data_IF_161410841168
#
_entry.id   IF_161410841168
#
_cell.length_a   1.000
_cell.length_b   1.000
_cell.length_c   1.000
_cell.angle_alpha   90.00
_cell.angle_beta   90.00
_cell.angle_gamma   90.00
#
_symmetry.space_group_name_H-M   'P 1'
#
loop_
_entity.id
_entity.type
_entity.pdbx_description
1 polymer ?
#
# COMPACT_ATOMS: atom_id res chain seq x y z
N UNK A 1 10.74 9.09 -6.08
CA UNK A 1 10.60 8.23 -7.44
C UNK A 1 11.31 7.60 -7.45
N UNK A 2 10.50 6.20 -7.90
CA UNK A 2 11.16 4.85 -7.98
C UNK A 2 11.91 4.79 -8.54
N UNK A 3 12.48 5.52 -9.78
CA UNK A 3 14.20 5.23 -10.55
C UNK A 3 15.13 5.77 -9.63
N UNK A 4 14.99 6.51 -8.51
CA UNK A 4 16.08 7.32 -7.69
C UNK A 4 16.60 5.98 -6.35
N UNK A 5 15.07 5.24 -6.00
CA UNK A 5 15.27 4.10 -5.29
C UNK A 5 15.61 2.98 -5.94
N UNK A 6 15.56 2.59 -7.46
CA UNK A 6 16.55 1.66 -8.20
C UNK A 6 17.79 1.83 -8.52
N UNK A 7 18.46 3.18 -8.88
CA UNK A 7 19.64 3.47 -8.76
C UNK A 7 20.52 3.38 -7.80
N UNK A 8 20.16 3.97 -6.55
CA UNK A 8 20.57 3.91 -5.25
C UNK A 8 20.71 2.13 -4.96
N UNK A 9 19.78 1.72 -5.01
CA UNK A 9 20.07 0.21 -4.40
C UNK A 9 21.04 -0.65 -6.02
N UNK A 10 20.98 0.05 -6.65
CA UNK A 10 22.17 -0.62 -7.83
C UNK A 10 23.84 -0.18 -6.98
N UNK A 11 23.79 1.29 -6.77
CA UNK A 11 24.84 1.69 -6.12
C UNK A 11 25.54 1.17 -4.93
N UNK A 12 24.24 0.54 -4.04
CA UNK A 12 24.81 -0.03 -2.82
C UNK A 12 24.72 -1.41 -3.03
N UNK A 13 24.69 -2.13 -4.39
CA UNK A 13 25.01 -3.68 -4.58
C UNK A 13 26.09 -3.43 -4.97
N UNK A 14 26.51 -2.76 -5.82
CA UNK A 14 28.14 -2.72 -6.40
C UNK A 14 28.91 -2.49 -5.42
N UNK A 15 28.87 -1.72 -4.23
CA UNK A 15 29.63 -1.20 -3.20
C UNK A 15 29.73 -2.48 -2.32
N UNK A 16 28.91 -3.64 -2.52
CA UNK A 16 28.80 -4.53 -1.51
C UNK A 16 29.73 -5.40 -2.59
N UNK A 17 29.31 -5.74 -3.74
CA UNK A 17 30.48 -6.62 -4.42
C UNK A 17 31.81 -6.14 -4.87
N UNK A 18 32.31 -4.50 -5.12
CA UNK A 18 33.43 -4.04 -5.00
C UNK A 18 34.44 -4.50 -3.67
N UNK A 19 33.41 -4.78 -2.00
CA UNK A 19 34.22 -4.72 -1.52
C UNK A 19 34.45 -6.05 -1.09
N UNK A 20 33.71 -7.07 -1.74
CA UNK A 20 33.44 -8.84 -1.49
C UNK A 20 34.38 -9.12 -2.52
N UNK A 21 34.10 -8.55 -3.66
CA UNK A 21 35.66 -8.46 -4.26
C UNK A 21 37.05 -8.38 -3.60
N UNK A 22 37.53 -7.57 -3.59
CA UNK A 22 38.77 -6.63 -3.27
C UNK A 22 38.82 -7.44 -1.96
N UNK A 23 38.43 -7.90 -0.89
CA UNK A 23 38.45 -8.87 0.10
C UNK A 23 38.22 -10.07 0.33
N UNK A 24 38.25 -10.36 -0.49
CA UNK A 24 37.93 -11.91 -1.61
C UNK A 24 38.59 -12.97 -0.12
N UNK A 25 39.77 -12.96 0.23
CA UNK A 25 40.49 -13.75 1.01
C UNK A 25 40.21 -13.64 2.13
N UNK A 26 39.68 -12.67 2.77
CA UNK A 26 39.84 -12.39 4.52
C UNK A 26 39.29 -13.14 5.17
N UNK A 27 39.37 -13.60 6.26
CA UNK A 27 39.12 -13.89 7.64
C UNK A 27 38.52 -13.29 8.45
N UNK A 28 37.23 -13.24 9.46
CA UNK A 28 36.95 -12.38 9.54
C UNK A 28 36.18 -12.97 10.95
N UNK A 29 36.34 -12.32 12.11
CA UNK A 29 35.78 -13.08 13.21
C UNK A 29 34.12 -12.47 13.43
N UNK A 30 32.59 -12.73 13.36
CA UNK A 30 31.97 -12.09 12.97
C UNK A 30 31.13 -12.51 14.44
N UNK A 31 30.49 -10.97 14.79
CA UNK A 31 29.88 -10.98 16.27
C UNK A 31 28.17 -10.73 15.88
N UNK A 32 27.20 -11.19 16.22
CA UNK A 32 25.93 -11.00 16.35
C UNK A 32 25.32 -11.28 17.52
N UNK A 33 25.08 -9.74 17.87
CA UNK A 33 24.73 -10.17 19.78
C UNK A 33 25.45 -10.31 20.49
N UNK A 34 24.91 -11.79 21.03
CA UNK A 34 26.11 -12.96 22.09
C UNK A 34 26.54 -13.91 21.10
N UNK A 35 26.54 -14.10 19.72
CA UNK A 35 26.89 -15.17 19.24
C UNK A 35 28.38 -14.70 18.29
N UNK A 36 29.18 -15.77 18.79
CA UNK A 36 30.73 -15.28 17.97
C UNK A 36 31.14 -16.21 17.19
N UNK A 37 30.91 -15.77 15.59
CA UNK A 37 31.48 -17.13 14.58
C UNK A 37 32.89 -16.75 14.67
N UNK A 38 33.90 -17.26 14.49
CA UNK A 38 35.37 -17.56 13.91
C UNK A 38 35.64 -17.78 13.23
N UNK A 39 36.73 -17.57 11.80
CA UNK A 39 37.04 -18.17 10.98
C UNK A 39 36.30 -18.21 9.36
N UNK A 40 35.40 -17.23 9.55
CA UNK A 40 34.43 -16.94 8.70
C UNK A 40 35.33 -15.80 7.71
N UNK A 41 35.04 -16.34 5.91
CA UNK A 41 35.51 -15.47 4.86
C UNK A 41 34.38 -14.19 4.95
N UNK A 42 34.60 -13.40 4.48
CA UNK A 42 33.60 -11.40 4.84
C UNK A 42 32.97 -11.53 3.63
N UNK A 43 33.14 -12.24 2.35
CA UNK A 43 32.58 -12.33 1.70
C UNK A 43 31.23 -12.85 1.75
N UNK A 44 31.16 -14.08 2.44
CA UNK A 44 30.41 -14.72 2.71
C UNK A 44 29.11 -14.11 3.67
N UNK A 45 29.56 -13.67 4.92
CA UNK A 45 29.20 -12.31 5.61
C UNK A 45 28.48 -11.44 4.17
N UNK A 46 29.16 -10.52 3.66
CA UNK A 46 28.67 -9.42 3.31
C UNK A 46 27.32 -10.21 2.10
N UNK A 47 27.32 -11.33 1.59
CA UNK A 47 26.47 -11.91 0.54
C UNK A 47 25.01 -12.45 1.65
N UNK A 48 25.31 -12.84 2.48
CA UNK A 48 24.16 -13.31 3.45
C UNK A 48 23.70 -12.08 4.28
N UNK A 49 24.58 -10.98 5.01
CA UNK A 49 23.68 -9.78 4.88
C UNK A 49 22.97 -9.01 3.88
N UNK A 50 23.58 -9.04 2.81
CA UNK A 50 22.17 -8.89 1.06
C UNK A 50 21.43 -9.63 1.02
N UNK A 51 21.49 -10.68 1.70
CA UNK A 51 20.30 -11.68 1.25
C UNK A 51 19.18 -11.49 2.23
N UNK A 52 19.65 -11.10 3.78
CA UNK A 52 18.64 -10.82 4.63
C UNK A 52 18.14 -9.38 4.03
N UNK A 53 18.80 -8.51 3.93
CA UNK A 53 18.61 -7.17 3.57
C UNK A 53 17.27 -7.39 2.65
N UNK A 54 17.49 -7.78 1.51
CA UNK A 54 16.89 -8.24 0.46
C UNK A 54 15.28 -8.53 1.05
N UNK A 55 15.37 -9.47 1.86
CA UNK A 55 14.10 -10.83 2.33
C UNK A 55 13.39 -9.87 3.09
N UNK A 56 13.99 -8.85 4.06
CA UNK A 56 13.26 -8.13 4.97
C UNK A 56 12.55 -7.20 3.79
N UNK A 57 13.04 -6.26 2.91
CA UNK A 57 12.78 -5.24 1.95
C UNK A 57 11.58 -5.51 1.62
N UNK A 58 11.69 -7.19 0.74
CA UNK A 58 10.33 -8.00 0.46
C UNK A 58 9.44 -7.76 1.06
N UNK A 59 9.40 -8.36 2.85
CA UNK A 59 8.89 -8.66 3.82
C UNK A 59 7.99 -6.97 3.82
N UNK A 60 8.37 -5.65 4.15
CA UNK A 60 8.29 -4.43 4.57
C UNK A 60 7.09 -4.16 3.19
N UNK A 61 7.87 -4.25 1.72
CA UNK A 61 7.18 -4.41 0.77
C UNK A 61 5.81 -4.99 0.65
N UNK A 62 5.66 -5.99 1.33
CA UNK A 62 4.33 -6.73 1.26
C UNK A 62 3.27 -6.00 2.17
N UNK A 63 3.51 -6.05 3.26
CA UNK A 63 2.90 -5.15 4.76
C UNK A 63 2.50 -4.05 3.69
N UNK A 64 3.16 -2.59 3.38
CA UNK A 64 2.93 -1.48 2.60
C UNK A 64 1.87 -1.80 1.22
N UNK A 65 2.17 -2.58 0.85
CA UNK A 65 0.97 -3.18 -0.23
C UNK A 65 -0.14 -3.66 0.22
N UNK A 66 -0.22 -3.84 1.06
CA UNK A 66 -1.12 -4.87 1.78
C UNK A 66 -2.43 -3.53 2.55
N UNK A 67 -1.63 -2.74 2.98
CA UNK A 67 -2.00 -1.56 3.66
C UNK A 67 -2.22 -0.44 2.58
N UNK A 68 -1.90 0.09 1.35
CA UNK A 68 -2.54 0.94 0.34
C UNK A 68 -3.33 -0.21 -0.15
N UNK A 69 -3.32 -1.10 -0.36
CA UNK A 69 -5.01 -1.80 -1.20
C UNK A 69 -6.15 -1.77 0.08
N UNK A 70 -5.66 -1.92 1.43
CA UNK A 70 -6.78 -1.48 2.13
C UNK A 70 -7.71 -0.05 2.05
N UNK A 71 -6.12 0.82 1.73
CA UNK A 71 -6.84 2.27 1.87
C UNK A 71 -7.68 2.60 0.51
N UNK A 72 -7.36 2.44 -0.31
CA UNK A 72 -7.79 1.92 -1.83
C UNK A 72 -9.60 1.85 -1.60
N UNK A 73 -9.44 0.37 -1.07
CA UNK A 73 -10.77 0.11 -0.78
C UNK A 73 -11.96 0.67 -0.31
N UNK A 74 -11.33 0.97 1.20
CA UNK A 74 -12.31 2.12 2.10
C UNK A 74 -12.74 3.62 1.41
N UNK A 75 -11.37 3.91 0.49
CA UNK A 75 -11.48 5.29 -0.36
C UNK A 75 -13.13 5.24 -1.09
N UNK A 76 -12.46 4.05 -1.76
CA UNK A 76 -13.80 4.12 -3.20
C UNK A 76 -14.98 3.61 -2.19
N UNK A 77 -15.10 3.06 -1.20
CA UNK A 77 -16.40 3.04 -0.23
C UNK A 77 -16.76 4.13 0.17
N UNK A 78 -16.02 4.71 0.68
CA UNK A 78 -16.33 6.59 1.11
C UNK A 78 -16.80 7.53 0.20
N UNK A 79 -16.09 7.31 -1.23
CA UNK A 79 -16.55 8.14 -2.40
C UNK A 79 -17.82 7.32 -2.84
N UNK A 80 -18.18 6.18 -2.86
CA UNK A 80 -19.27 5.52 -3.54
C UNK A 80 -20.84 6.23 -2.50
N UNK A 81 -20.43 5.95 -1.04
CA UNK A 81 -21.35 6.41 0.02
C UNK A 81 -21.97 7.63 0.46
N UNK A 82 -20.95 8.75 -0.48
CA UNK A 82 -21.19 10.14 -0.57
C UNK A 82 -21.98 10.63 -1.46
N UNK A 83 -21.19 9.83 -2.81
CA UNK A 83 -22.00 9.42 -3.77
C UNK A 83 -23.84 9.24 -3.86
N UNK A 84 -24.26 8.46 -3.07
CA UNK A 84 -25.41 8.01 -2.54
C UNK A 84 -25.93 8.92 -2.02
N UNK A 85 -25.42 9.11 -0.81
CA UNK A 85 -26.07 10.49 -0.05
C UNK A 85 -26.30 11.26 -0.70
N UNK A 86 -25.82 12.13 -1.69
CA UNK A 86 -25.44 13.20 -2.74
C UNK A 86 -27.02 13.32 -3.41
N UNK A 87 -27.35 11.52 -4.30
CA UNK A 87 -28.01 11.58 -5.18
C UNK A 87 -29.48 11.65 -4.68
N UNK A 88 -29.81 10.83 -3.20
CA UNK A 88 -30.39 10.81 -2.20
C UNK A 88 -31.29 12.36 -1.97
N UNK A 89 -30.40 13.20 -1.53
CA UNK A 89 -30.49 14.49 -1.35
C UNK A 89 -31.15 15.48 -2.47
N UNK A 90 -30.56 15.20 -3.52
CA UNK A 90 -31.04 15.74 -5.06
C UNK A 90 -32.20 15.34 -5.69
N UNK A 91 -32.95 13.69 -5.11
CA UNK A 91 -33.78 13.29 -5.62
C UNK A 91 -34.85 13.66 -4.58
N UNK A 92 -35.08 14.08 -3.86
CA UNK A 92 -35.50 14.41 -2.05
C UNK A 92 -37.00 15.47 -2.68
N UNK A 93 -36.50 16.83 -3.57
CA UNK A 93 -37.78 17.70 -4.09
C UNK A 93 -38.04 17.09 -5.05
N UNK A 94 -37.92 15.57 -6.16
CA UNK A 94 -38.25 15.35 -6.96
C UNK A 94 -39.56 14.36 -6.22
N UNK A 95 -39.21 13.75 -5.25
CA UNK A 95 -40.07 12.98 -4.70
C UNK A 95 -41.68 13.74 -4.10
N UNK A 96 -40.76 14.60 -3.34
CA UNK A 96 -42.18 15.71 -2.51
C UNK A 96 -42.84 16.28 -3.61
N UNK A 97 -42.28 16.82 -5.02
CA UNK A 97 -43.41 17.21 -5.84
C UNK A 97 -44.17 16.20 -6.41
N UNK A 98 -43.75 14.60 -6.66
CA UNK A 98 -44.66 14.04 -7.40
C UNK A 98 -45.78 13.60 -6.40
N UNK A 99 -45.41 13.41 -4.99
CA UNK A 99 -46.10 13.19 -4.35
C UNK A 99 -47.28 13.78 -3.85
N UNK A 100 -47.20 15.10 -3.97
CA UNK A 100 -47.95 16.22 -4.22
C UNK A 100 -48.93 16.85 -5.23
N UNK A 101 -48.37 16.48 -5.77
CA UNK A 101 -48.92 15.99 -7.44
C UNK A 101 -50.19 15.25 -7.54
N UNK A 102 -49.83 13.83 -6.82
CA UNK A 102 -50.66 12.66 -6.51
C UNK A 102 -51.86 12.89 -5.38
N UNK A 103 -51.44 13.53 -4.63
CA UNK A 103 -52.70 14.29 -3.21
C UNK A 103 -53.53 14.93 -4.42
N UNK A 104 -53.01 16.04 -5.07
CA UNK A 104 -53.91 17.14 -6.06
C UNK A 104 -54.80 16.38 -6.95
N UNK A 105 -54.44 15.38 -7.58
CA UNK A 105 -54.82 14.42 -8.49
C UNK A 105 -56.31 13.49 -8.01
N UNK A 106 -55.62 13.10 -6.65
CA UNK A 106 -57.01 11.96 -6.00
C UNK A 106 -58.00 12.78 -5.24
N UNK A 107 -57.53 14.32 -5.02
CA UNK A 107 -58.46 15.11 -4.51
C UNK A 107 -59.67 15.64 -5.91
N UNK A 108 -58.58 16.28 -6.57
CA UNK A 108 -59.47 15.95 -8.03
C UNK A 108 -61.01 14.97 -8.30
N UNK A 109 -60.92 14.24 -7.94
CA UNK A 109 -60.91 12.89 -8.66
C UNK A 109 -62.15 12.61 -7.63
N UNK A 110 -62.13 13.09 -6.23
CA UNK A 110 -63.04 13.06 -5.13
C UNK A 110 -64.18 13.91 -5.60
N UNK A 111 -64.18 15.02 -5.96
CA UNK A 111 -64.99 16.71 -6.04
C UNK A 111 -65.49 16.62 -7.63
N UNK A 112 -65.23 15.50 -8.22
CA UNK A 112 -65.54 15.51 -9.69
C UNK A 112 -66.67 14.01 -9.55
N UNK A 113 -67.11 13.51 -8.50
CA UNK A 113 -67.70 12.19 -7.91
C UNK A 113 -69.06 12.75 -7.66
#
# INVERSE_FOLDING_TARGET
MWVIKVVLLAVVILFVIIVGVQNGGEIVTFRILRWEFAGIPLNMILVEALAIGMLLGVMISIFHAVGMRTRIWRQKKEISRLTSELVAMRNLPIEEAEEEQQRMDDERRYIDR
#
